data_IF_992264434089
#
_entry.id   IF_992264434089
#
_cell.length_a   1.000
_cell.length_b   1.000
_cell.length_c   1.000
_cell.angle_alpha   90.00
_cell.angle_beta   90.00
_cell.angle_gamma   90.00
#
_symmetry.space_group_name_H-M   'P 1'
#
loop_
_entity.id
_entity.type
_entity.pdbx_description
1 polymer ?
#
# COMPACT_ATOMS: atom_id res chain seq x y z
N UNK A 1 63.01 -24.92 -50.81
CA UNK A 1 63.46 -25.10 -49.80
C UNK A 1 64.75 -24.18 -49.69
N UNK A 2 64.12 -22.73 -49.05
CA UNK A 2 64.72 -21.47 -48.31
C UNK A 2 63.82 -21.26 -47.57
N UNK A 3 64.45 -21.04 -46.62
CA UNK A 3 63.78 -20.53 -45.18
C UNK A 3 63.64 -19.05 -45.35
N UNK A 4 62.60 -18.39 -45.01
CA UNK A 4 62.20 -16.84 -44.46
C UNK A 4 62.10 -16.55 -43.18
N UNK A 5 62.69 -17.27 -42.15
CA UNK A 5 62.45 -16.53 -40.65
C UNK A 5 61.65 -15.08 -41.05
N UNK A 6 60.32 -15.24 -40.05
CA UNK A 6 60.01 -13.81 -39.88
C UNK A 6 59.42 -13.89 -38.24
N UNK A 7 60.68 -13.06 -37.71
CA UNK A 7 60.46 -12.79 -36.15
C UNK A 7 59.13 -12.01 -35.93
N UNK A 8 58.42 -12.95 -34.79
CA UNK A 8 57.33 -11.88 -34.15
C UNK A 8 57.66 -12.02 -32.36
N UNK A 9 57.66 -11.43 -31.47
CA UNK A 9 58.06 -11.27 -30.30
C UNK A 9 57.48 -11.60 -29.48
N UNK A 10 57.23 -11.93 -28.66
CA UNK A 10 57.15 -12.31 -27.01
C UNK A 10 56.58 -10.84 -26.50
N UNK A 11 55.24 -10.99 -26.37
CA UNK A 11 54.76 -9.66 -25.36
C UNK A 11 54.53 -10.55 -24.06
N UNK A 12 55.24 -10.19 -22.90
CA UNK A 12 54.73 -10.63 -21.87
C UNK A 12 53.53 -9.80 -20.85
N UNK A 13 52.31 -9.37 -21.15
CA UNK A 13 52.33 -7.73 -20.62
C UNK A 13 51.07 -8.83 -19.49
N UNK A 14 51.31 -9.00 -18.44
CA UNK A 14 50.73 -9.34 -17.12
C UNK A 14 49.35 -9.22 -16.97
N UNK A 15 48.53 -9.87 -16.92
CA UNK A 15 47.00 -10.19 -16.40
C UNK A 15 47.04 -9.59 -15.37
N UNK A 16 46.31 -8.29 -14.96
CA UNK A 16 45.79 -7.45 -14.10
C UNK A 16 44.36 -7.60 -14.52
N UNK A 17 43.88 -8.54 -14.37
CA UNK A 17 42.09 -8.66 -13.82
C UNK A 17 41.69 -7.98 -12.84
N UNK A 18 41.29 -6.86 -12.88
CA UNK A 18 40.48 -6.38 -11.68
C UNK A 18 39.36 -6.82 -11.54
N UNK A 19 39.04 -6.95 -10.06
CA UNK A 19 38.24 -7.85 -9.72
C UNK A 19 36.82 -6.63 -10.07
N UNK A 20 36.25 -7.49 -10.81
CA UNK A 20 34.58 -6.49 -11.30
C UNK A 20 33.97 -6.26 -9.75
N UNK A 21 33.67 -4.95 -9.55
CA UNK A 21 33.04 -4.50 -8.47
C UNK A 21 31.08 -4.77 -8.85
N UNK A 22 30.82 -5.71 -8.05
CA UNK A 22 29.84 -6.44 -8.06
C UNK A 22 28.85 -5.20 -7.98
N UNK A 23 28.07 -4.57 -8.78
CA UNK A 23 27.11 -3.92 -8.26
C UNK A 23 25.67 -4.26 -7.38
N UNK A 24 26.24 -4.32 -6.21
CA UNK A 24 25.28 -4.84 -5.18
C UNK A 24 23.87 -3.82 -5.68
N UNK A 25 22.84 -4.93 -5.62
CA UNK A 25 21.48 -4.45 -5.96
C UNK A 25 20.66 -3.56 -4.65
N UNK A 26 20.90 -2.28 -5.66
CA UNK A 26 20.19 -1.21 -4.21
C UNK A 26 19.06 -2.43 -3.68
N UNK A 27 18.46 -2.29 -2.39
CA UNK A 27 17.14 -2.77 -1.95
C UNK A 27 16.25 -2.10 -2.68
N UNK A 28 15.42 -3.04 -3.34
CA UNK A 28 14.04 -2.52 -4.16
C UNK A 28 13.23 -2.31 -2.73
N UNK A 29 12.70 -0.74 -2.59
CA UNK A 29 12.56 0.31 -1.46
C UNK A 29 10.95 -0.34 -2.01
N UNK A 30 10.10 -1.18 -1.51
CA UNK A 30 8.79 -1.99 -1.40
C UNK A 30 7.85 -0.43 -1.80
N UNK A 31 7.27 -0.49 -2.65
CA UNK A 31 6.56 0.91 -2.35
C UNK A 31 5.86 1.05 -1.64
N UNK A 32 5.37 1.91 -0.51
CA UNK A 32 4.05 1.86 0.63
C UNK A 32 3.08 1.69 0.03
N UNK A 33 1.76 0.48 0.65
CA UNK A 33 0.87 0.28 0.18
C UNK A 33 -0.19 1.88 0.61
N UNK A 34 -0.84 1.69 -0.55
CA UNK A 34 -1.48 3.16 -1.07
C UNK A 34 -3.34 2.56 -1.62
N UNK A 35 -4.08 3.71 -1.61
CA UNK A 35 -5.41 3.55 -2.14
C UNK A 35 -5.07 3.94 -3.54
N UNK A 36 -5.88 3.19 -4.19
CA UNK A 36 -5.71 3.69 -5.90
C UNK A 36 -6.93 4.91 -5.96
N UNK A 37 -7.08 5.18 -6.98
CA UNK A 37 -7.55 6.62 -7.67
C UNK A 37 -9.68 6.18 -7.11
N UNK A 38 -10.10 4.85 -7.64
CA UNK A 38 -10.98 4.73 -7.70
C UNK A 38 -11.76 4.31 -6.25
N UNK A 39 -10.91 3.59 -5.14
CA UNK A 39 -11.08 3.35 -4.10
C UNK A 39 -11.15 4.87 -3.26
N UNK A 40 -9.82 5.35 -3.30
CA UNK A 40 -10.63 7.05 -3.01
C UNK A 40 -11.52 7.68 -3.25
N UNK A 41 -11.78 7.57 -4.16
CA UNK A 41 -13.16 8.08 -4.78
C UNK A 41 -14.49 7.65 -3.85
N UNK A 42 -14.30 6.19 -3.42
CA UNK A 42 -15.43 5.78 -3.37
C UNK A 42 -15.30 6.39 -1.55
N UNK A 43 -14.12 6.58 -1.13
CA UNK A 43 -14.29 6.71 0.28
C UNK A 43 -14.55 8.05 0.50
N UNK A 44 -13.77 9.17 -0.55
CA UNK A 44 -14.76 10.66 -0.26
C UNK A 44 -15.77 11.03 -0.82
N UNK A 45 -16.34 10.05 -1.86
CA UNK A 45 -18.06 10.07 -1.72
C UNK A 45 -18.80 9.67 -0.34
N UNK A 46 -18.16 8.60 0.20
CA UNK A 46 -18.63 8.38 1.27
C UNK A 46 -18.50 9.40 2.50
N UNK A 47 -17.38 9.95 2.40
CA UNK A 47 -16.99 10.87 3.42
C UNK A 47 -18.01 12.74 2.87
N UNK A 48 -18.50 12.91 1.53
CA UNK A 48 -19.20 13.92 1.34
C UNK A 48 -20.40 14.32 2.22
N UNK A 49 -21.21 12.69 1.77
CA UNK A 49 -22.39 12.66 2.65
C UNK A 49 -22.56 12.58 3.92
N UNK A 50 -21.44 12.51 4.38
CA UNK A 50 -21.48 12.19 6.10
C UNK A 50 -21.10 13.67 6.64
N UNK A 51 -20.23 14.16 5.90
CA UNK A 51 -20.07 15.59 6.18
C UNK A 51 -21.43 16.57 5.75
N UNK A 52 -21.99 16.19 4.91
CA UNK A 52 -23.55 16.94 4.69
C UNK A 52 -24.50 16.61 5.57
N UNK A 53 -24.53 14.94 6.37
CA UNK A 53 -25.32 14.70 7.27
C UNK A 53 -24.59 15.40 8.87
N UNK A 54 -23.52 16.19 8.93
CA UNK A 54 -22.76 16.92 10.01
C UNK A 54 -21.98 16.05 10.88
N UNK A 55 -22.52 14.26 10.09
CA UNK A 55 -21.52 12.71 11.57
C UNK A 55 -20.21 13.30 11.22
N UNK A 56 -19.30 13.62 10.08
CA UNK A 56 -17.92 14.29 10.08
C UNK A 56 -17.04 14.81 10.00
N UNK A 57 -16.31 15.23 10.49
CA UNK A 57 -15.67 16.36 10.32
C UNK A 57 -14.36 16.67 9.46
N UNK A 58 -13.13 16.17 10.31
CA UNK A 58 -11.85 15.83 9.72
C UNK A 58 -11.49 13.79 9.28
N UNK A 59 -10.41 14.29 8.50
CA UNK A 59 -9.44 13.01 7.92
C UNK A 59 -7.79 13.01 7.90
N UNK A 60 -7.61 12.06 8.57
CA UNK A 60 -6.50 11.40 8.06
C UNK A 60 -5.98 10.15 7.29
N UNK A 61 -5.08 10.04 6.30
CA UNK A 61 -4.02 9.00 5.41
C UNK A 61 -3.20 8.77 5.96
N UNK A 62 -3.11 7.44 6.55
CA UNK A 62 -1.70 7.36 6.54
C UNK A 62 -1.37 6.11 5.42
N UNK A 63 -0.13 5.83 5.06
CA UNK A 63 0.31 4.57 4.59
C UNK A 63 1.63 4.11 4.72
N UNK A 64 1.44 2.96 4.91
CA UNK A 64 2.77 2.24 6.13
C UNK A 64 3.34 1.20 4.57
N UNK A 65 4.04 0.54 4.84
CA UNK A 65 5.23 -0.54 4.20
C UNK A 65 4.01 -1.76 4.24
N UNK A 66 2.47 -1.88 5.54
CA UNK A 66 1.97 -2.72 5.09
C UNK A 66 0.42 -2.75 5.02
N UNK A 67 0.00 -1.30 5.36
CA UNK A 67 -1.14 -1.27 4.63
C UNK A 67 -1.94 0.51 4.55
N UNK A 68 -2.60 0.44 4.13
CA UNK A 68 -2.98 2.36 4.31
C UNK A 68 -3.98 2.32 5.00
N UNK A 69 -4.73 3.75 5.38
CA UNK A 69 -5.28 4.15 6.51
C UNK A 69 -5.98 5.23 6.23
N UNK A 70 -7.20 5.38 6.07
CA UNK A 70 -8.14 6.58 6.11
C UNK A 70 -8.88 6.49 7.43
N UNK A 71 -8.50 7.21 8.25
CA UNK A 71 -8.78 7.53 9.44
C UNK A 71 -9.45 8.68 9.40
N UNK A 72 -11.00 8.66 10.38
CA UNK A 72 -12.20 9.83 10.21
C UNK A 72 -12.52 10.46 11.62
N UNK A 73 -12.28 11.60 11.91
CA UNK A 73 -13.24 11.87 13.32
C UNK A 73 -13.79 12.80 12.96
N UNK A 74 -14.79 12.92 14.30
CA UNK A 74 -16.39 14.05 14.54
C UNK A 74 -15.26 15.11 15.15
N UNK A 75 -14.62 15.46 15.40
CA UNK A 75 -13.94 16.15 16.03
C UNK A 75 -12.12 16.39 16.03
N UNK A 76 -11.72 17.42 15.53
CA UNK A 76 -10.20 17.46 15.87
C UNK A 76 -9.18 16.85 16.98
N UNK A 77 -10.02 16.59 18.06
CA UNK A 77 -9.48 16.21 19.49
C UNK A 77 -10.18 14.89 20.15
N UNK A 78 -11.08 14.50 18.77
CA UNK A 78 -11.68 13.30 19.62
C UNK A 78 -10.77 12.02 18.80
N UNK A 79 -11.30 10.71 19.29
CA UNK A 79 -10.80 9.58 19.12
C UNK A 79 -11.14 9.47 17.36
N UNK A 80 -10.13 8.54 16.64
CA UNK A 80 -11.09 8.19 15.50
C UNK A 80 -12.46 7.46 15.52
N UNK A 81 -13.69 7.83 15.05
CA UNK A 81 -14.60 7.12 14.93
C UNK A 81 -14.79 5.74 14.18
N UNK A 82 -14.20 6.03 13.15
CA UNK A 82 -13.46 4.67 12.18
C UNK A 82 -12.41 4.73 11.29
N UNK A 83 -12.01 3.63 10.86
CA UNK A 83 -10.67 3.68 10.29
C UNK A 83 -11.29 2.66 9.00
N UNK A 84 -11.11 3.18 7.67
CA UNK A 84 -10.86 2.55 6.60
C UNK A 84 -9.06 1.60 6.05
N UNK A 85 -9.20 0.50 6.18
CA UNK A 85 -7.93 -0.01 6.39
C UNK A 85 -7.74 -0.78 4.95
N UNK A 86 -6.82 -0.94 3.92
CA UNK A 86 -6.42 -1.66 3.02
C UNK A 86 -5.13 -2.07 3.71
N UNK A 87 -5.64 -3.77 3.60
CA UNK A 87 -3.77 -4.36 3.90
C UNK A 87 -4.08 -5.57 2.32
N UNK A 88 -3.18 -5.59 1.08
CA UNK A 88 -2.98 -6.56 0.09
C UNK A 88 -2.31 -7.66 0.21
N UNK A 89 -1.70 -7.31 1.19
CA UNK A 89 -1.20 -9.14 2.04
C UNK A 89 -2.39 -9.87 2.12
N UNK A 90 -3.22 -9.47 2.86
CA UNK A 90 -4.72 -10.28 3.28
C UNK A 90 -5.49 -10.48 2.16
N UNK A 91 -5.58 -9.56 0.99
CA UNK A 91 -6.35 -9.45 -0.47
C UNK A 91 -6.78 -10.90 -0.50
N UNK A 92 -5.65 -12.44 -0.79
CA UNK A 92 -6.17 -13.66 -0.71
C UNK A 92 -6.64 -14.42 0.25
N UNK A 93 -6.34 -14.07 1.63
CA UNK A 93 -6.91 -14.67 3.26
C UNK A 93 -8.23 -14.11 3.15
N UNK A 94 -8.45 -13.19 3.88
CA UNK A 94 -9.68 -12.04 4.20
C UNK A 94 -10.49 -11.23 3.55
N UNK A 95 -9.44 -10.60 2.82
CA UNK A 95 -10.21 -9.82 2.16
C UNK A 95 -8.87 -8.50 2.22
N UNK A 96 -9.11 -7.55 0.84
CA UNK A 96 -8.11 -6.42 1.17
C UNK A 96 -8.17 -5.08 2.43
N UNK A 97 -9.92 -4.93 2.03
CA UNK A 97 -10.50 -3.78 2.80
C UNK A 97 -10.97 -4.51 4.22
N UNK A 98 -10.51 -3.36 4.75
CA UNK A 98 -11.67 -3.37 6.32
C UNK A 98 -12.19 -2.60 7.12
N UNK A 99 -13.17 -2.35 7.26
CA UNK A 99 -13.67 -0.84 8.22
C UNK A 99 -13.43 -0.98 9.91
N UNK A 100 -12.75 -0.66 11.20
CA UNK A 100 -12.66 -0.77 12.33
C UNK A 100 -12.96 0.54 13.08
N UNK A 101 -14.08 0.31 14.11
CA UNK A 101 -14.50 1.33 15.00
C UNK A 101 -13.24 1.58 15.67
N UNK A 102 -14.23 3.13 16.84
CA UNK A 102 -12.89 3.26 18.18
C UNK A 102 -13.09 1.67 19.01
N UNK A 103 -11.65 1.42 19.72
CA UNK A 103 -11.18 0.46 20.30
C UNK A 103 -10.78 -0.63 19.19
N UNK A 104 -10.82 -0.91 18.18
CA UNK A 104 -9.97 -1.79 17.32
C UNK A 104 -10.88 -2.58 17.11
N UNK A 105 -12.65 -2.47 17.07
CA UNK A 105 -13.36 -3.46 16.97
C UNK A 105 -13.70 -3.15 15.30
N UNK A 106 -13.43 -4.36 14.53
CA UNK A 106 -13.41 -4.39 13.06
C UNK A 106 -14.60 -5.03 13.10
N UNK A 107 -15.77 -3.80 12.15
CA UNK A 107 -16.58 -3.55 11.69
C UNK A 107 -17.33 -4.55 10.09
N UNK A 108 -16.45 -4.77 9.54
CA UNK A 108 -16.40 -5.43 8.61
C UNK A 108 -15.12 -5.60 7.71
N UNK A 109 -14.86 -6.68 6.90
CA UNK A 109 -13.56 -7.00 6.43
C UNK A 109 -14.26 -7.76 4.78
N UNK A 110 -13.08 -7.49 3.78
CA UNK A 110 -13.59 -7.99 2.63
C UNK A 110 -12.80 -7.64 1.52
N UNK A 111 -12.68 -8.60 0.06
CA UNK A 111 -12.02 -8.02 -1.37
C UNK A 111 -12.86 -6.48 -1.74
N UNK A 112 -13.79 -6.19 -1.38
CA UNK A 112 -14.86 -5.68 -2.00
C UNK A 112 -15.00 -3.95 -1.02
N UNK A 113 -14.46 -3.35 -1.79
CA UNK A 113 -14.16 -1.50 -0.86
C UNK A 113 -16.13 -1.58 -0.63
N UNK A 114 -16.85 -1.20 -1.72
CA UNK A 114 -17.97 -0.86 -1.79
C UNK A 114 -18.95 -1.41 -0.41
N UNK A 115 -18.91 -3.02 -0.83
CA UNK A 115 -19.33 -3.76 -0.12
C UNK A 115 -19.02 -3.45 1.61
N UNK A 116 -17.90 -3.05 2.19
CA UNK A 116 -17.00 -2.94 3.29
C UNK A 116 -17.53 -1.20 3.61
N UNK A 117 -17.51 0.07 2.84
CA UNK A 117 -17.93 1.01 3.15
C UNK A 117 -19.58 1.42 3.71
N UNK A 118 -20.45 0.46 2.69
CA UNK A 118 -21.90 -0.01 3.08
C UNK A 118 -21.95 -0.07 4.91
N UNK A 119 -21.42 -0.29 5.59
CA UNK A 119 -21.55 -0.88 6.69
C UNK A 119 -21.54 0.66 7.49
N UNK A 120 -20.94 1.88 6.91
CA UNK A 120 -20.76 3.16 7.56
C UNK A 120 -22.03 3.84 6.82
N UNK A 121 -22.29 3.77 5.94
CA UNK A 121 -23.49 4.32 5.11
C UNK A 121 -25.00 3.73 6.01
N UNK A 122 -24.98 2.43 6.39
CA UNK A 122 -26.46 2.51 7.20
C UNK A 122 -26.96 2.97 8.08
N UNK A 123 -28.16 3.89 7.95
CA UNK A 123 -29.16 4.07 8.94
C UNK A 123 -29.22 2.55 9.42
N UNK A 124 -29.05 2.42 10.47
CA UNK A 124 -28.99 0.74 11.13
C UNK A 124 -30.94 0.65 11.10
N UNK A 125 -30.45 -0.51 9.63
CA UNK A 125 -31.82 -1.67 9.91
C UNK A 125 -31.39 -2.64 10.57
N UNK A 126 -31.69 -2.26 11.98
CA UNK A 126 -31.20 -3.54 12.62
C UNK A 126 -32.24 -5.19 12.49
N UNK A 127 -32.15 -5.91 12.01
CA UNK A 127 -32.98 -6.77 11.51
C UNK A 127 -32.45 -7.43 12.55
N UNK A 128 -33.74 -7.60 13.37
CA UNK A 128 -34.13 -8.45 14.65
C UNK A 128 -34.21 -9.94 14.10
N UNK A 129 -33.38 -10.82 14.64
CA UNK A 129 -33.95 -12.26 14.21
C UNK A 129 -34.91 -12.37 15.00
#
# INVERSE_FOLDING_TARGET
MSDLETSEEANPAAEMRAPALAFRAAPQTQAPVSFDRSELREILNLYGRKVAEGEWRDYAVDFTAQKAIFSVYRRACECALYRIEKTPKLARKQGAYAVVATGGLVLKRGGDLRRVLAVLDKRLRLVSS
#
